data_IF_545733881812
#
_entry.id   IF_545733881812
#
_cell.length_a   1.000
_cell.length_b   1.000
_cell.length_c   1.000
_cell.angle_alpha   90.00
_cell.angle_beta   90.00
_cell.angle_gamma   90.00
#
_symmetry.space_group_name_H-M   'P 1'
#
loop_
_entity.id
_entity.type
_entity.pdbx_description
1 polymer ?
#
# COMPACT_ATOMS: atom_id res chain seq x y z
N UNK A 1 -26.57 17.51 -35.29
CA UNK A 1 -26.93 16.27 -34.27
C UNK A 1 -25.98 17.06 -33.06
N UNK A 2 -26.34 17.47 -31.87
CA UNK A 2 -25.64 18.16 -30.81
C UNK A 2 -25.99 16.99 -29.31
N UNK A 3 -24.60 16.05 -29.64
CA UNK A 3 -24.70 15.42 -28.83
C UNK A 3 -23.39 15.85 -27.95
N UNK A 4 -23.71 15.49 -26.44
CA UNK A 4 -21.95 15.65 -25.46
C UNK A 4 -21.18 13.96 -26.41
N UNK A 5 -20.02 14.75 -26.54
CA UNK A 5 -18.72 14.10 -27.04
C UNK A 5 -18.51 12.97 -25.67
N UNK A 6 -18.40 11.47 -26.17
CA UNK A 6 -18.06 10.32 -25.40
C UNK A 6 -16.67 11.06 -24.89
N UNK A 7 -16.33 10.35 -23.50
CA UNK A 7 -14.97 10.76 -22.49
C UNK A 7 -14.17 9.52 -23.53
N UNK A 8 -12.90 9.97 -23.43
CA UNK A 8 -11.71 8.92 -24.09
C UNK A 8 -11.38 7.80 -23.18
N UNK A 9 -12.38 7.64 -22.26
CA UNK A 9 -12.51 5.63 -21.86
C UNK A 9 -12.87 5.18 -22.77
N UNK A 10 -13.91 5.67 -23.13
CA UNK A 10 -14.29 4.82 -24.30
C UNK A 10 -13.92 4.27 -25.49
N UNK A 11 -13.09 4.68 -25.33
CA UNK A 11 -11.50 3.34 -26.62
C UNK A 11 -11.03 1.87 -26.31
N UNK A 12 -11.38 1.78 -24.88
CA UNK A 12 -11.49 0.73 -24.21
C UNK A 12 -12.30 0.03 -23.81
N UNK A 13 -13.49 -0.03 -24.76
CA UNK A 13 -15.19 -0.29 -24.35
C UNK A 13 -15.47 -0.64 -25.80
N UNK A 14 -16.46 -1.31 -25.79
CA UNK A 14 -17.22 -1.70 -26.94
C UNK A 14 -18.90 -1.15 -26.09
N UNK A 15 -19.69 -0.54 -26.82
CA UNK A 15 -20.51 0.07 -26.43
C UNK A 15 -21.78 -1.50 -26.87
N UNK A 16 -22.85 -1.16 -25.72
CA UNK A 16 -24.27 -2.06 -26.06
C UNK A 16 -25.03 -1.25 -25.95
N UNK A 17 -25.99 -1.31 -26.60
CA UNK A 17 -27.37 -0.29 -26.67
C UNK A 17 -28.75 -1.50 -26.78
N UNK A 18 -29.20 -1.81 -25.47
CA UNK A 18 -30.10 -2.75 -25.51
C UNK A 18 -31.53 -2.04 -25.80
N UNK A 19 -31.86 -2.53 -26.59
CA UNK A 19 -33.59 -2.04 -27.61
C UNK A 19 -34.36 -1.76 -26.19
N UNK A 20 -35.23 -0.77 -25.86
CA UNK A 20 -35.89 -1.00 -24.76
C UNK A 20 -35.90 -0.55 -23.32
N UNK A 21 -34.75 -0.30 -23.16
CA UNK A 21 -34.05 -0.12 -21.89
C UNK A 21 -32.89 1.27 -21.35
N UNK A 22 -33.23 2.23 -21.05
CA UNK A 22 -32.91 3.51 -20.89
C UNK A 22 -31.28 3.61 -20.74
N UNK A 23 -30.57 3.55 -21.13
CA UNK A 23 -28.79 3.17 -20.85
C UNK A 23 -28.00 2.29 -21.48
N UNK A 24 -27.01 2.90 -21.53
CA UNK A 24 -25.69 2.41 -22.53
C UNK A 24 -24.75 1.49 -21.65
N UNK A 25 -24.92 0.27 -22.03
CA UNK A 25 -23.70 -0.87 -21.11
C UNK A 25 -22.25 -0.96 -22.16
N UNK A 26 -21.29 -0.84 -21.14
CA UNK A 26 -20.21 -1.30 -21.84
C UNK A 26 -19.54 -2.52 -21.60
N UNK A 27 -19.00 -3.01 -22.39
CA UNK A 27 -17.84 -4.27 -22.48
C UNK A 27 -16.59 -3.72 -22.57
N UNK A 28 -15.65 -4.34 -21.47
CA UNK A 28 -14.41 -3.73 -21.48
C UNK A 28 -13.32 -4.99 -22.87
N UNK A 29 -12.65 -4.21 -22.94
CA UNK A 29 -11.77 -5.23 -24.07
C UNK A 29 -10.72 -6.15 -23.83
N UNK A 30 -10.54 -5.21 -22.87
CA UNK A 30 -9.11 -6.27 -21.79
C UNK A 30 -9.88 -7.62 -21.66
N UNK A 31 -11.00 -7.50 -20.41
CA UNK A 31 -11.03 -8.92 -19.80
C UNK A 31 -13.05 -9.33 -20.04
N UNK A 32 -13.50 -8.49 -21.02
CA UNK A 32 -14.91 -8.69 -21.92
C UNK A 32 -15.95 -8.95 -20.32
N UNK A 33 -15.18 -8.19 -19.52
CA UNK A 33 -16.42 -7.77 -18.30
C UNK A 33 -17.58 -7.07 -18.56
N UNK A 34 -19.21 -6.73 -18.70
CA UNK A 34 -20.43 -6.47 -18.87
C UNK A 34 -20.45 -5.11 -17.53
N UNK A 35 -20.22 -3.87 -17.96
CA UNK A 35 -20.78 -3.11 -16.74
C UNK A 35 -21.70 -1.83 -17.51
N UNK A 36 -22.09 -0.93 -16.86
CA UNK A 36 -23.33 0.08 -16.71
C UNK A 36 -21.93 1.01 -17.84
N UNK A 37 -22.34 1.60 -18.88
CA UNK A 37 -21.78 2.98 -19.33
C UNK A 37 -21.67 4.05 -18.75
N UNK A 38 -21.43 3.89 -17.46
CA UNK A 38 -20.79 5.12 -16.57
C UNK A 38 -19.34 5.54 -16.81
N UNK A 39 -18.96 6.85 -16.84
CA UNK A 39 -17.36 7.14 -16.69
C UNK A 39 -16.67 6.63 -16.14
N UNK A 40 -17.15 6.93 -14.64
CA UNK A 40 -16.59 6.93 -13.15
C UNK A 40 -16.05 5.29 -12.88
N UNK A 41 -17.18 4.48 -13.35
CA UNK A 41 -17.01 2.68 -12.97
C UNK A 41 -15.96 2.42 -14.14
N UNK A 42 -16.43 2.86 -15.12
CA UNK A 42 -15.54 1.98 -16.56
C UNK A 42 -14.04 2.97 -16.15
N UNK A 43 -13.21 3.88 -15.75
CA UNK A 43 -12.52 4.26 -15.05
C UNK A 43 -11.63 3.46 -14.37
N UNK A 44 -12.57 3.12 -12.94
CA UNK A 44 -11.74 2.21 -12.34
C UNK A 44 -11.54 0.83 -12.00
N UNK A 45 -12.65 0.44 -13.23
CA UNK A 45 -12.40 -1.05 -13.48
C UNK A 45 -11.06 -0.90 -14.35
N UNK A 46 -11.11 0.09 -15.54
CA UNK A 46 -9.44 -0.26 -16.32
C UNK A 46 -8.52 0.47 -15.38
N UNK A 47 -8.37 1.13 -14.51
CA UNK A 47 -6.88 0.84 -13.65
C UNK A 47 -6.66 -0.63 -13.18
N UNK A 48 -7.48 -1.28 -12.48
CA UNK A 48 -7.13 -2.37 -12.31
C UNK A 48 -7.16 -3.84 -13.41
N UNK A 49 -7.62 -3.54 -14.36
CA UNK A 49 -7.94 -4.46 -15.20
C UNK A 49 -6.66 -4.84 -16.17
N UNK A 50 -5.92 -3.52 -16.46
CA UNK A 50 -5.02 -3.41 -17.38
C UNK A 50 -3.37 -4.44 -16.10
N UNK A 51 -4.21 -3.91 -14.73
CA UNK A 51 -2.53 -4.38 -14.22
C UNK A 51 -2.85 -6.23 -14.05
N UNK A 52 -4.04 -6.82 -14.49
CA UNK A 52 -4.06 -7.89 -14.08
C UNK A 52 -4.37 -8.52 -15.02
N UNK A 53 -4.16 -7.89 -16.51
CA UNK A 53 -4.06 -8.26 -17.87
C UNK A 53 -2.35 -8.73 -18.08
N UNK A 54 -1.87 -7.82 -17.39
CA UNK A 54 -0.13 -7.57 -17.45
C UNK A 54 0.07 -9.12 -16.73
N UNK A 55 -0.37 -9.73 -15.62
CA UNK A 55 0.19 -10.92 -14.80
C UNK A 55 0.02 -11.84 -15.81
N UNK A 56 -1.47 -12.23 -16.43
CA UNK A 56 -1.88 -13.51 -16.93
C UNK A 56 -1.02 -13.24 -18.63
N UNK A 57 -0.60 -12.50 -18.95
CA UNK A 57 0.07 -12.62 -20.60
C UNK A 57 1.11 -12.86 -20.31
N UNK A 58 2.05 -13.43 -18.87
CA UNK A 58 3.07 -13.82 -18.74
C UNK A 58 3.14 -15.26 -18.55
N UNK A 59 2.23 -15.99 -18.43
CA UNK A 59 1.73 -17.13 -18.26
C UNK A 59 0.73 -18.36 -19.64
N UNK A 60 1.19 -17.37 -20.42
CA UNK A 60 0.50 -18.16 -21.84
C UNK A 60 2.43 -18.91 -22.43
N UNK A 61 3.27 -19.18 -21.82
CA UNK A 61 4.62 -19.84 -22.74
C UNK A 61 4.68 -21.01 -21.91
N UNK A 62 3.70 -21.99 -21.45
CA UNK A 62 3.67 -23.43 -21.09
C UNK A 62 2.89 -24.22 -21.06
N UNK A 63 2.66 -25.33 -22.53
CA UNK A 63 1.30 -25.84 -22.73
C UNK A 63 2.18 -27.68 -22.74
N UNK A 64 0.72 -28.19 -22.02
CA UNK A 64 0.45 -29.72 -21.82
C UNK A 64 1.52 -30.06 -20.72
N UNK A 65 1.29 -30.91 -19.34
CA UNK A 65 0.79 -32.40 -19.36
C UNK A 65 -0.56 -32.47 -18.88
N UNK A 66 -1.20 -33.66 -18.94
CA UNK A 66 -2.60 -34.09 -18.28
C UNK A 66 -2.12 -34.91 -16.79
N UNK A 67 -3.64 -34.64 -15.95
CA UNK A 67 -3.94 -35.54 -14.80
C UNK A 67 -3.14 -36.05 -13.77
N UNK A 68 -3.94 -36.26 -12.87
CA UNK A 68 -4.20 -36.43 -11.68
C UNK A 68 -3.66 -35.49 -9.62
N UNK A 69 -4.55 -35.70 -9.04
CA UNK A 69 -4.57 -36.26 -7.43
C UNK A 69 -3.59 -35.93 -6.70
N UNK A 70 -4.12 -35.51 -5.44
CA UNK A 70 -3.70 -35.84 -4.44
C UNK A 70 -2.30 -34.95 -3.71
N UNK A 71 -2.80 -34.28 -2.80
CA UNK A 71 -1.93 -33.71 -1.27
C UNK A 71 -1.07 -32.42 -1.57
N UNK A 72 -1.61 -31.82 -0.04
CA UNK A 72 -0.66 -30.73 0.75
C UNK A 72 0.81 -31.28 0.85
N UNK A 73 1.54 -30.16 0.11
CA UNK A 73 2.83 -29.95 1.35
C UNK A 73 3.26 -28.53 0.81
N UNK A 74 3.68 -27.90 1.99
CA UNK A 74 4.11 -26.70 2.48
C UNK A 74 5.73 -26.52 1.88
N UNK A 75 6.11 -25.61 2.03
CA UNK A 75 7.51 -25.18 1.60
C UNK A 75 8.68 -24.75 0.24
N UNK A 76 9.48 -24.06 -0.33
CA UNK A 76 10.03 -22.62 0.56
C UNK A 76 10.99 -22.51 -0.73
N UNK A 77 11.74 -21.41 -0.57
CA UNK A 77 12.93 -21.24 -1.92
C UNK A 77 12.81 -20.12 -2.98
N UNK A 78 13.58 -18.84 -2.77
CA UNK A 78 14.80 -18.61 -2.57
C UNK A 78 15.97 -18.94 -3.13
N UNK A 79 16.05 -18.42 -4.66
CA UNK A 79 17.53 -18.00 -4.81
C UNK A 79 17.48 -16.95 -5.92
N UNK A 80 17.95 -15.80 -5.71
CA UNK A 80 19.43 -15.18 -6.23
C UNK A 80 19.75 -15.00 -7.33
N UNK A 81 20.24 -14.05 -8.27
CA UNK A 81 20.53 -12.81 -7.45
C UNK A 81 20.84 -12.20 -8.57
N UNK A 82 21.01 -10.38 -8.69
CA UNK A 82 21.89 -9.13 -9.10
C UNK A 82 21.23 -8.60 -10.68
N UNK A 83 21.60 -7.47 -10.98
CA UNK A 83 21.86 -6.81 -10.94
C UNK A 83 21.62 -5.12 -11.27
N UNK A 84 21.49 -4.24 -10.57
CA UNK A 84 22.21 -2.73 -10.49
C UNK A 84 21.11 -2.14 -11.61
N UNK A 85 20.68 -0.55 -11.92
CA UNK A 85 21.46 0.73 -11.45
C UNK A 85 20.62 1.64 -11.45
N UNK A 86 20.55 2.30 -10.10
CA UNK A 86 20.54 4.22 -10.33
C UNK A 86 19.67 5.08 -11.26
N UNK A 87 18.87 6.09 -10.58
CA UNK A 87 19.61 7.94 -10.49
C UNK A 87 18.68 8.70 -9.64
N UNK A 88 19.38 9.21 -8.88
CA UNK A 88 19.13 9.94 -7.61
C UNK A 88 18.41 10.98 -7.42
N UNK A 89 17.67 11.27 -6.26
CA UNK A 89 17.92 12.82 -5.97
C UNK A 89 17.22 12.65 -4.20
N UNK A 90 17.29 13.56 -3.51
CA UNK A 90 18.92 13.99 -2.75
C UNK A 90 18.04 13.80 -1.17
N UNK A 91 19.12 13.09 0.04
CA UNK A 91 18.99 13.25 0.86
C UNK A 91 19.50 14.41 1.87
N UNK A 92 18.41 15.33 2.55
CA UNK A 92 18.80 16.18 3.63
C UNK A 92 19.09 15.48 4.62
N UNK A 93 20.33 15.66 5.04
CA UNK A 93 21.37 15.03 5.95
C UNK A 93 21.49 15.47 7.23
N UNK A 94 21.30 14.02 7.40
CA UNK A 94 21.91 13.31 9.12
C UNK A 94 22.72 14.20 9.57
N UNK A 95 22.53 15.68 10.20
CA UNK A 95 23.63 16.25 10.99
C UNK A 95 23.21 15.94 12.30
N UNK A 96 24.55 14.93 12.39
CA UNK A 96 25.01 15.16 14.00
C UNK A 96 25.63 16.39 14.33
N UNK A 97 25.09 17.19 14.87
CA UNK A 97 25.31 18.36 16.01
C UNK A 97 26.17 18.47 16.70
N UNK A 98 27.56 17.82 17.04
CA UNK A 98 28.47 18.17 17.64
C UNK A 98 28.08 19.08 18.37
N UNK A 99 28.61 19.27 19.71
CA UNK A 99 28.43 19.92 21.01
C UNK A 99 29.88 21.32 20.72
N UNK A 100 28.69 22.54 20.62
CA UNK A 100 30.12 23.71 21.21
C UNK A 100 29.44 23.76 22.48
N UNK A 101 30.98 24.32 23.38
CA UNK A 101 30.76 24.62 24.68
C UNK A 101 30.78 25.87 24.67
N UNK A 102 29.86 26.53 25.93
CA UNK A 102 30.23 27.36 26.97
C UNK A 102 29.33 27.87 27.88
N UNK A 103 30.98 27.30 29.03
CA UNK A 103 31.29 27.08 30.20
C UNK A 103 31.29 28.63 30.61
N UNK A 104 30.31 29.21 31.42
CA UNK A 104 30.59 30.52 32.54
C UNK A 104 30.11 29.61 33.73
N UNK A 105 30.90 29.07 34.56
CA UNK A 105 30.75 28.58 36.40
C UNK A 105 31.03 30.04 37.02
N UNK A 106 29.88 30.05 37.91
CA UNK A 106 30.24 30.02 39.38
C UNK A 106 29.24 29.53 40.51
N UNK A 107 29.91 29.03 40.97
CA UNK A 107 29.47 29.32 42.33
C UNK A 107 28.48 28.47 43.25
N UNK A 108 28.80 27.95 44.59
CA UNK A 108 27.88 27.62 45.77
C UNK A 108 26.71 27.04 45.90
N UNK A 109 27.05 26.13 46.75
CA UNK A 109 26.16 25.34 47.63
C UNK A 109 24.88 24.41 47.63
N UNK A 110 25.26 23.17 48.12
CA UNK A 110 24.79 21.85 48.38
C UNK A 110 23.72 22.68 49.13
N UNK A 111 22.52 22.82 48.42
CA UNK A 111 20.67 22.46 48.74
C UNK A 111 20.21 20.38 47.98
N UNK A 112 20.64 20.00 49.31
CA UNK A 112 19.34 18.74 48.82
C UNK A 112 18.25 19.17 48.20
N UNK A 113 18.25 19.09 46.78
CA UNK A 113 16.86 19.52 45.89
C UNK A 113 16.06 18.41 45.58
N UNK A 114 15.07 18.43 46.47
CA UNK A 114 14.32 16.87 45.84
C UNK A 114 14.33 16.23 44.19
N UNK A 115 14.50 15.17 44.48
CA UNK A 115 14.86 14.82 43.51
C UNK A 115 13.65 15.10 42.09
N UNK A 116 13.75 15.75 41.12
CA UNK A 116 12.39 16.48 40.43
C UNK A 116 12.68 15.65 39.28
N UNK A 117 11.64 14.25 39.76
CA UNK A 117 11.12 13.45 38.56
C UNK A 117 11.70 14.08 37.14
N UNK A 118 12.56 13.75 36.49
CA UNK A 118 12.59 14.27 35.13
C UNK A 118 11.33 13.23 34.06
N UNK A 119 10.71 14.25 34.00
CA UNK A 119 9.70 13.86 33.07
C UNK A 119 10.24 13.22 32.03
N UNK A 120 9.48 11.96 31.60
CA UNK A 120 10.58 11.08 30.76
C UNK A 120 9.61 11.72 29.13
N UNK A 121 8.64 12.32 29.56
CA UNK A 121 8.31 12.82 27.96
C UNK A 121 9.21 13.42 26.77
N UNK A 122 10.14 14.01 26.57
CA UNK A 122 11.39 14.33 26.20
C UNK A 122 11.78 13.13 25.62
N UNK A 123 11.52 11.92 25.91
CA UNK A 123 12.27 11.06 25.60
C UNK A 123 11.01 9.54 24.89
N UNK A 124 9.92 9.91 24.85
CA UNK A 124 8.36 9.46 24.35
C UNK A 124 8.16 9.84 22.77
N UNK A 125 9.06 9.14 22.02
CA UNK A 125 9.19 9.64 20.24
C UNK A 125 7.13 8.90 20.08
N UNK A 126 6.47 9.88 20.58
CA UNK A 126 5.13 10.05 19.87
C UNK A 126 5.25 10.37 18.08
N UNK A 127 4.15 9.55 17.65
CA UNK A 127 3.70 9.41 16.12
C UNK A 127 3.25 10.59 16.40
N UNK A 128 3.56 11.87 15.16
CA UNK A 128 2.86 13.54 15.03
C UNK A 128 1.60 12.79 14.13
N UNK A 129 0.36 13.90 13.96
CA UNK A 129 -1.01 13.15 13.99
C UNK A 129 -1.04 13.15 11.51
N UNK A 130 -0.29 13.91 11.35
CA UNK A 130 -0.34 13.65 9.94
C UNK A 130 0.76 12.75 9.53
N UNK A 131 1.41 11.62 10.44
CA UNK A 131 1.70 10.42 9.82
C UNK A 131 0.96 9.63 10.39
N UNK A 132 0.64 9.40 11.30
CA UNK A 132 -0.52 8.89 11.91
C UNK A 132 -1.31 8.58 10.59
N UNK A 133 -1.81 9.49 9.98
CA UNK A 133 -2.79 9.44 9.20
C UNK A 133 -2.36 8.71 8.02
N UNK A 134 -1.06 8.78 7.80
CA UNK A 134 -0.58 8.33 6.53
C UNK A 134 -0.31 6.97 6.58
N UNK A 135 0.02 6.37 7.53
CA UNK A 135 0.25 5.16 8.12
C UNK A 135 -1.32 4.08 8.37
N UNK A 136 -2.14 5.08 8.60
CA UNK A 136 -3.80 4.30 8.78
C UNK A 136 -4.48 4.33 7.76
N UNK A 137 -4.21 5.39 6.78
CA UNK A 137 -4.47 5.48 4.97
C UNK A 137 -4.04 4.02 4.72
N UNK A 138 -2.65 3.64 4.41
CA UNK A 138 -1.32 2.84 4.08
C UNK A 138 -2.21 1.12 4.68
N UNK A 139 -2.36 0.91 5.74
CA UNK A 139 -2.84 -0.23 6.29
C UNK A 139 -4.54 -0.66 6.12
N UNK A 140 -5.12 0.51 5.82
CA UNK A 140 -6.74 0.31 5.70
C UNK A 140 -6.57 -0.32 4.25
N UNK A 141 -5.75 0.48 3.38
CA UNK A 141 -5.64 0.06 1.59
C UNK A 141 -5.24 -1.11 1.51
N UNK A 142 -4.25 -1.75 2.41
CA UNK A 142 -3.84 -3.52 2.37
C UNK A 142 -4.53 -3.95 2.77
N UNK A 143 -5.86 -3.74 3.46
CA UNK A 143 -6.97 -4.60 4.02
C UNK A 143 -7.82 -4.91 3.02
N UNK A 144 -8.25 -3.97 2.54
CA UNK A 144 -9.08 -3.51 1.11
C UNK A 144 -8.72 -4.35 0.40
N UNK A 145 -7.49 -3.99 -0.46
CA UNK A 145 -6.79 -4.43 -1.59
C UNK A 145 -6.68 -6.04 -1.09
N UNK A 146 -6.62 -6.45 0.00
CA UNK A 146 -6.29 -7.52 0.08
C UNK A 146 -7.25 -8.76 0.06
N UNK A 147 -8.83 -8.10 0.29
CA UNK A 147 -9.92 -8.52 0.66
C UNK A 147 -9.56 -9.31 2.02
N UNK A 148 -8.82 -9.16 3.02
CA UNK A 148 -8.14 -9.18 4.32
C UNK A 148 -10.14 -8.51 5.42
N UNK A 149 -10.72 -9.25 6.13
CA UNK A 149 -11.75 -8.40 7.15
C UNK A 149 -10.76 -8.01 7.94
N UNK A 150 -10.97 -7.01 8.60
CA UNK A 150 -10.46 -5.92 9.51
C UNK A 150 -10.26 -7.07 10.90
N UNK A 151 -11.14 -7.93 11.51
CA UNK A 151 -11.15 -9.04 12.29
C UNK A 151 -10.06 -9.49 12.37
N UNK A 152 -9.05 -9.81 11.24
CA UNK A 152 -8.15 -10.11 11.02
C UNK A 152 -7.02 -9.56 12.00
N UNK A 153 -7.51 -8.51 12.80
CA UNK A 153 -6.31 -7.95 13.54
C UNK A 153 -6.13 -8.33 14.98
N UNK A 154 -7.57 -9.29 15.19
CA UNK A 154 -7.28 -10.23 16.82
C UNK A 154 -7.17 -11.06 16.75
N UNK A 155 -6.21 -11.55 15.39
CA UNK A 155 -5.59 -12.91 15.52
C UNK A 155 -4.42 -12.91 16.13
N UNK A 156 -4.39 -13.88 17.66
CA UNK A 156 -2.99 -13.85 18.15
C UNK A 156 -1.98 -13.74 17.60
N UNK A 157 -1.81 -14.47 16.61
CA UNK A 157 -0.39 -14.69 15.76
C UNK A 157 0.06 -13.60 14.97
N UNK A 158 -0.91 -12.69 14.46
CA UNK A 158 -1.19 -11.02 14.15
C UNK A 158 -0.14 -10.10 15.23
N UNK A 159 -1.26 -10.31 16.16
CA UNK A 159 -0.44 -9.24 17.65
C UNK A 159 0.98 -9.81 17.38
N UNK A 160 1.22 -11.54 17.67
CA UNK A 160 2.94 -11.50 18.12
C UNK A 160 3.51 -10.63 16.99
N UNK A 161 3.00 -10.82 16.13
CA UNK A 161 3.84 -10.71 14.61
C UNK A 161 3.92 -9.18 15.00
N UNK A 162 3.36 -8.57 15.06
CA UNK A 162 3.62 -6.84 14.93
C UNK A 162 4.28 -6.62 16.55
N UNK A 163 4.24 -7.11 17.25
CA UNK A 163 4.85 -6.91 18.66
C UNK A 163 6.33 -7.40 18.54
N UNK A 164 7.02 -8.32 17.88
CA UNK A 164 7.97 -8.86 17.15
C UNK A 164 8.78 -7.64 15.91
N UNK A 165 7.85 -6.88 15.49
CA UNK A 165 8.72 -5.80 14.14
C UNK A 165 8.73 -4.53 15.05
N UNK A 166 7.92 -4.45 16.19
CA UNK A 166 8.73 -3.05 16.95
C UNK A 166 8.74 -3.66 18.46
N UNK A 167 9.88 -4.56 18.91
CA UNK A 167 10.37 -4.56 20.27
C UNK A 167 10.31 -3.79 20.63
N UNK A 168 9.22 -2.88 21.46
CA UNK A 168 9.44 -1.65 22.36
C UNK A 168 10.20 -2.61 23.85
#
# INVERSE_FOLDING_TARGET
SAGRKKDPIWVYYNEKIELGKKGSKAICKLCQKEMQGLVSRMKMHHEVCVAKNEVEKKKDCEQEKDALDVTATYNRGIDNKAQIESQNLPDPCNKRIQCDEDLTATDTDIKIKKFKTTDISPFIVKTPTNLKDTLDLQVAKFFFSSNIPFRSVENPHFLQLMQMLRPC
#
